data_IF_950246328443
#
_entry.id   IF_950246328443
#
_cell.length_a   1.000
_cell.length_b   1.000
_cell.length_c   1.000
_cell.angle_alpha   90.00
_cell.angle_beta   90.00
_cell.angle_gamma   90.00
#
_symmetry.space_group_name_H-M   'P 1'
#
loop_
_entity.id
_entity.type
_entity.pdbx_description
1 polymer ?
#
# COMPACT_ATOMS: atom_id res chain seq x y z
N UNK A 1 31.82 -29.90 -11.76
CA UNK A 1 31.60 -28.55 -11.91
C UNK A 1 30.53 -27.78 -10.90
N UNK A 2 30.29 -27.33 -10.48
CA UNK A 2 29.06 -26.78 -10.09
C UNK A 2 28.88 -24.98 -10.17
N UNK A 3 28.11 -24.57 -10.72
CA UNK A 3 27.66 -22.71 -10.95
C UNK A 3 27.14 -22.69 -9.51
N UNK A 4 27.18 -22.36 -8.22
CA UNK A 4 27.48 -20.61 -8.37
C UNK A 4 26.40 -19.63 -8.65
N UNK A 5 25.22 -18.43 -8.24
CA UNK A 5 26.16 -18.64 -6.60
C UNK A 5 24.38 -17.41 -6.64
N UNK A 6 24.08 -17.52 -4.94
CA UNK A 6 22.47 -16.84 -4.69
C UNK A 6 23.28 -15.41 -4.40
N UNK A 7 22.55 -14.73 -5.05
CA UNK A 7 22.11 -13.49 -4.24
C UNK A 7 21.48 -13.03 -3.26
N UNK A 8 22.22 -13.17 -2.31
CA UNK A 8 21.10 -12.72 -1.34
C UNK A 8 21.65 -11.26 -0.91
N UNK A 9 21.03 -10.01 -1.32
CA UNK A 9 21.27 -8.91 -0.95
C UNK A 9 20.33 -8.15 0.76
N UNK A 10 21.52 -8.00 1.24
CA UNK A 10 21.35 -7.79 2.73
C UNK A 10 21.50 -6.25 2.92
N UNK A 11 20.09 -5.95 3.20
CA UNK A 11 20.73 -4.00 2.95
C UNK A 11 21.10 -3.98 4.73
N UNK A 12 22.30 -3.59 4.86
CA UNK A 12 22.87 -3.28 6.50
C UNK A 12 22.05 -1.71 6.35
N UNK A 13 21.05 -1.62 7.32
CA UNK A 13 20.44 -0.62 8.07
C UNK A 13 21.40 -0.67 9.33
N UNK A 14 21.78 0.29 9.98
CA UNK A 14 22.61 0.40 11.13
C UNK A 14 22.00 -0.44 12.64
N UNK A 15 23.12 -1.16 13.13
CA UNK A 15 23.11 -1.88 14.37
C UNK A 15 22.70 -0.81 15.26
N UNK A 16 21.42 -1.26 15.37
CA UNK A 16 20.19 -0.49 16.04
C UNK A 16 18.49 -1.10 16.28
N UNK A 17 18.27 -1.23 15.06
CA UNK A 17 16.58 -1.75 14.67
C UNK A 17 16.35 -3.09 14.63
N UNK A 18 15.57 -3.90 15.36
CA UNK A 18 15.51 -5.16 14.79
C UNK A 18 14.60 -5.09 13.39
N UNK A 19 15.17 -5.84 12.42
CA UNK A 19 14.82 -6.10 10.96
C UNK A 19 13.53 -7.27 11.57
N UNK A 20 12.63 -7.20 12.09
CA UNK A 20 11.43 -8.15 12.15
C UNK A 20 10.56 -7.86 13.58
N UNK A 21 11.17 -7.15 14.51
CA UNK A 21 9.54 -6.57 16.03
C UNK A 21 8.01 -6.56 15.75
N UNK A 22 7.84 -5.89 14.39
CA UNK A 22 6.83 -5.31 13.84
C UNK A 22 5.75 -5.54 12.35
N UNK A 23 7.30 -5.78 11.35
CA UNK A 23 6.88 -6.10 10.07
C UNK A 23 7.15 -7.69 9.69
N UNK A 24 5.98 -8.46 9.28
CA UNK A 24 6.63 -9.95 8.47
C UNK A 24 7.66 -9.21 7.80
N UNK A 25 8.95 -10.04 7.90
CA UNK A 25 9.96 -9.93 6.59
C UNK A 25 9.72 -10.40 5.13
N UNK A 26 8.73 -9.58 4.65
CA UNK A 26 8.82 -9.75 3.05
C UNK A 26 10.26 -9.77 2.21
N UNK A 27 11.18 -10.41 2.08
CA UNK A 27 11.49 -10.72 1.17
C UNK A 27 10.69 -11.45 -0.25
N UNK A 28 11.66 -10.63 -1.47
CA UNK A 28 10.78 -11.33 -2.54
C UNK A 28 11.08 -12.39 -2.83
N UNK A 29 11.43 -13.47 -2.29
CA UNK A 29 11.16 -15.02 -1.57
C UNK A 29 9.91 -15.68 -1.21
N UNK A 30 9.42 -14.65 -0.20
CA UNK A 30 8.72 -15.14 0.81
C UNK A 30 7.41 -14.21 0.39
N UNK A 31 7.13 -13.70 -0.76
CA UNK A 31 5.75 -13.86 -1.13
C UNK A 31 5.89 -14.95 -2.13
N UNK A 32 6.77 -16.28 -2.20
CA UNK A 32 6.33 -17.26 -2.69
C UNK A 32 5.78 -17.86 -2.19
N UNK A 33 4.07 -18.48 -3.44
CA UNK A 33 3.49 -19.61 -3.15
C UNK A 33 2.59 -19.61 -1.94
N UNK A 34 2.55 -19.11 -1.08
CA UNK A 34 1.60 -19.99 0.32
C UNK A 34 0.68 -18.32 0.46
N UNK A 35 0.98 -17.32 0.67
CA UNK A 35 0.52 -16.41 1.10
C UNK A 35 -0.67 -15.18 -0.41
N UNK A 36 -0.59 -15.76 -1.42
CA UNK A 36 -1.35 -15.39 -2.65
C UNK A 36 -2.84 -16.66 -2.77
N UNK A 37 -3.51 -16.37 -2.78
CA UNK A 37 -4.97 -17.39 -2.71
C UNK A 37 -5.55 -16.51 -3.76
N UNK A 38 -6.08 -16.99 -4.70
CA UNK A 38 -6.93 -16.20 -6.06
C UNK A 38 -8.00 -17.09 -5.62
N UNK A 39 -8.99 -16.92 -4.30
CA UNK A 39 -10.05 -17.52 -4.45
C UNK A 39 -11.44 -16.68 -4.28
N UNK A 40 -12.45 -16.62 -5.19
CA UNK A 40 -13.61 -15.40 -4.69
C UNK A 40 -14.12 -15.03 -3.83
N UNK A 41 -13.96 -15.54 -2.71
CA UNK A 41 -13.88 -15.10 -1.40
C UNK A 41 -12.57 -14.73 -0.44
N UNK A 42 -11.63 -14.64 -1.07
CA UNK A 42 -10.28 -13.94 -0.67
C UNK A 42 -10.32 -12.83 -0.99
N UNK A 43 -9.80 -11.82 0.03
CA UNK A 43 -9.19 -10.68 -0.15
C UNK A 43 -7.76 -10.62 0.90
N UNK A 44 -6.87 -10.17 0.19
CA UNK A 44 -5.73 -9.65 1.07
C UNK A 44 -5.42 -8.07 1.58
N UNK A 45 -5.42 -7.73 2.83
CA UNK A 45 -4.65 -6.73 3.26
C UNK A 45 -3.71 -6.59 3.17
N UNK A 46 -2.77 -5.20 2.65
CA UNK A 46 -1.28 -5.22 3.02
C UNK A 46 -0.56 -4.06 3.46
N UNK A 47 -0.69 -4.04 4.49
CA UNK A 47 -0.13 -2.79 5.75
C UNK A 47 0.98 -2.42 5.07
N UNK A 48 1.41 -1.62 4.03
CA UNK A 48 2.77 -1.71 3.24
C UNK A 48 2.47 -0.33 2.91
N UNK A 49 3.37 0.68 2.96
CA UNK A 49 3.52 1.94 2.40
C UNK A 49 4.65 2.67 1.48
N UNK A 50 5.80 2.62 2.31
CA UNK A 50 6.86 3.11 1.66
C UNK A 50 7.22 2.29 0.12
N UNK A 51 7.55 1.15 0.31
CA UNK A 51 7.69 -0.27 -1.11
C UNK A 51 6.33 -0.63 -1.73
N UNK A 52 5.50 0.39 -1.40
CA UNK A 52 3.87 -0.61 -1.71
C UNK A 52 4.22 -0.80 -3.83
N UNK A 53 4.46 0.30 -4.11
CA UNK A 53 4.79 0.00 -5.64
C UNK A 53 5.24 -1.24 -5.60
N UNK A 54 6.38 -1.64 -5.17
CA UNK A 54 7.09 -2.52 -5.42
C UNK A 54 6.58 -4.14 -5.33
N UNK A 55 5.88 -3.86 -3.74
CA UNK A 55 5.01 -5.21 -3.49
C UNK A 55 4.29 -5.10 -3.70
N UNK A 56 3.46 -4.34 -4.78
CA UNK A 56 2.35 -4.45 -5.29
C UNK A 56 2.38 -5.23 -6.73
N UNK A 57 3.83 -4.81 -6.97
CA UNK A 57 4.43 -5.58 -8.46
C UNK A 57 4.60 -7.11 -8.43
N UNK A 58 5.58 -7.44 -7.25
CA UNK A 58 5.52 -8.80 -6.66
C UNK A 58 4.54 -8.98 -5.74
N UNK A 59 3.22 -8.90 -5.93
CA UNK A 59 2.53 -9.88 -5.79
C UNK A 59 1.45 -9.78 -6.98
N UNK A 60 1.43 -9.31 -7.70
CA UNK A 60 1.14 -9.46 -9.50
C UNK A 60 1.23 -10.28 -10.24
N UNK A 61 2.57 -10.60 -9.69
CA UNK A 61 3.72 -11.37 -10.53
C UNK A 61 3.81 -12.62 -9.74
N UNK A 62 3.31 -12.59 -8.80
CA UNK A 62 3.20 -14.15 -7.96
C UNK A 62 1.94 -14.66 -8.42
N UNK A 63 0.55 -13.74 -8.14
CA UNK A 63 -0.06 -14.52 -8.56
C UNK A 63 -0.51 -14.85 -10.19
N UNK A 64 0.04 -14.18 -10.98
CA UNK A 64 0.40 -14.61 -12.64
C UNK A 64 0.82 -15.86 -12.29
N UNK A 65 1.99 -16.60 -11.63
CA UNK A 65 2.94 -17.46 -11.68
C UNK A 65 2.03 -18.61 -11.50
N UNK A 66 1.28 -18.05 -10.71
CA UNK A 66 0.34 -19.39 -9.69
C UNK A 66 -1.06 -19.63 -10.89
N UNK A 67 -1.32 -18.83 -10.87
CA UNK A 67 -2.76 -18.98 -11.63
C UNK A 67 -3.00 -18.35 -13.12
N UNK A 68 -2.16 -18.17 -13.53
CA UNK A 68 -1.92 -17.73 -14.70
C UNK A 68 -2.53 -15.75 -14.99
N UNK A 69 -2.24 -15.17 -16.11
CA UNK A 69 -2.31 -13.62 -16.45
C UNK A 69 -3.77 -13.10 -15.97
N UNK A 70 -4.73 -14.00 -16.19
CA UNK A 70 -6.38 -13.57 -16.09
C UNK A 70 -6.55 -13.57 -14.95
N UNK A 71 -5.81 -13.81 -13.73
CA UNK A 71 -6.18 -13.42 -12.20
C UNK A 71 -6.34 -12.47 -11.98
N UNK A 72 -5.67 -11.49 -12.24
CA UNK A 72 -5.22 -9.81 -12.10
C UNK A 72 -6.75 -9.16 -11.84
N UNK A 73 -7.75 -9.27 -12.76
CA UNK A 73 -8.66 -8.71 -12.79
C UNK A 73 -9.54 -9.52 -11.40
N UNK A 74 -9.16 -10.55 -11.05
CA UNK A 74 -9.97 -11.75 -10.20
C UNK A 74 -9.64 -11.15 -8.81
N UNK A 75 -8.14 -10.64 -8.59
CA UNK A 75 -7.46 -10.38 -7.37
C UNK A 75 -8.35 -9.11 -6.92
N UNK A 76 -8.51 -9.46 -4.99
CA UNK A 76 -9.37 -8.82 -4.53
C UNK A 76 -8.61 -8.14 -3.40
N UNK A 77 -8.75 -6.55 -2.70
CA UNK A 77 -7.36 -6.64 -1.62
C UNK A 77 -7.63 -5.08 -1.32
N UNK A 78 -6.79 -4.93 -0.41
CA UNK A 78 -6.25 -3.19 0.18
C UNK A 78 -4.58 -3.53 0.06
N UNK A 79 -4.23 -2.03 -0.43
CA UNK A 79 -2.81 -1.96 -0.19
C UNK A 79 -2.75 -0.43 0.70
N UNK A 80 -2.38 -0.45 1.83
CA UNK A 80 -2.16 1.24 2.71
C UNK A 80 -1.88 1.93 1.85
N UNK A 81 -0.43 2.00 1.40
CA UNK A 81 0.21 2.68 0.37
C UNK A 81 -0.15 4.38 0.47
N UNK A 82 -0.61 4.91 2.11
CA UNK A 82 -0.70 6.28 2.04
C UNK A 82 0.57 7.35 2.52
N UNK A 83 1.18 7.86 2.08
CA UNK A 83 2.33 8.46 1.80
C UNK A 83 2.24 10.03 2.63
N UNK A 84 1.31 10.35 2.41
CA UNK A 84 0.58 12.12 3.42
C UNK A 84 0.88 11.43 4.93
N UNK A 85 -0.04 9.94 5.29
CA UNK A 85 0.39 9.67 6.45
C UNK A 85 1.32 9.17 7.17
N UNK A 86 2.50 8.68 6.30
CA UNK A 86 3.68 8.54 6.62
C UNK A 86 4.44 9.90 6.90
N UNK A 87 4.56 10.80 6.65
CA UNK A 87 5.25 12.28 6.59
C UNK A 87 4.37 12.75 8.21
N UNK A 88 3.39 12.76 8.03
CA UNK A 88 2.33 13.27 9.20
C UNK A 88 2.62 12.85 10.69
N UNK A 89 2.76 11.31 10.67
CA UNK A 89 2.52 10.48 11.98
C UNK A 89 3.44 9.22 11.92
N UNK A 90 3.32 8.46 10.89
CA UNK A 90 4.23 6.84 10.83
C UNK A 90 5.57 6.64 10.74
N UNK A 91 6.33 7.63 9.85
CA UNK A 91 7.76 7.85 9.14
C UNK A 91 8.34 6.65 8.57
N UNK A 92 7.53 5.91 8.46
CA UNK A 92 8.11 5.03 6.99
C UNK A 92 8.48 5.18 5.67
N UNK A 93 9.12 6.47 5.28
CA UNK A 93 8.79 6.84 3.99
C UNK A 93 10.80 6.38 4.20
N UNK A 94 10.63 6.17 2.59
CA UNK A 94 12.12 5.58 1.63
C UNK A 94 12.45 6.54 1.02
N UNK A 95 11.90 7.22 0.44
CA UNK A 95 12.06 8.33 -0.68
C UNK A 95 11.53 9.71 -0.16
N UNK A 96 12.10 10.60 -0.83
CA UNK A 96 11.00 11.94 -0.78
C UNK A 96 9.93 11.87 -1.21
N UNK A 97 9.38 12.68 -0.84
CA UNK A 97 7.40 13.15 -0.87
C UNK A 97 6.93 13.27 -1.76
N UNK A 98 7.72 13.79 -2.96
CA UNK A 98 7.29 14.45 -4.02
C UNK A 98 7.41 12.56 -5.30
N UNK A 99 8.70 11.85 -4.87
CA UNK A 99 9.26 10.57 -5.65
C UNK A 99 7.88 9.63 -5.00
N UNK A 100 7.92 9.80 -3.80
CA UNK A 100 6.74 8.64 -3.41
C UNK A 100 5.44 8.62 -4.08
N UNK A 101 5.38 10.11 -4.02
CA UNK A 101 3.71 10.41 -4.53
C UNK A 101 3.59 10.20 -6.13
N UNK A 102 4.74 9.95 -6.77
CA UNK A 102 4.91 10.28 -7.87
C UNK A 102 4.15 8.30 -8.49
N UNK A 103 5.57 7.69 -8.00
CA UNK A 103 5.17 6.19 -7.84
C UNK A 103 3.84 5.25 -7.02
N UNK A 104 3.26 6.34 -6.27
CA UNK A 104 1.97 5.76 -5.73
C UNK A 104 1.02 6.09 -6.63
N UNK A 105 0.71 7.31 -7.29
CA UNK A 105 -0.33 7.70 -8.41
C UNK A 105 -0.10 6.57 -9.56
N UNK A 106 1.20 6.32 -10.08
CA UNK A 106 1.22 5.30 -11.24
C UNK A 106 1.20 3.88 -10.69
N UNK A 107 0.90 3.83 -9.10
CA UNK A 107 0.27 2.64 -8.62
C UNK A 107 -1.11 2.45 -9.18
N UNK A 108 -1.88 3.78 -8.19
CA UNK A 108 -2.96 3.41 -8.81
C UNK A 108 -3.84 3.44 -10.30
N UNK A 109 -3.01 4.40 -10.63
CA UNK A 109 -3.86 4.23 -12.37
C UNK A 109 -3.62 3.13 -13.03
N UNK A 110 -2.72 2.22 -12.64
CA UNK A 110 -2.60 1.02 -13.50
C UNK A 110 -3.57 0.24 -12.82
N UNK A 111 -3.72 -0.06 -11.24
CA UNK A 111 -4.49 -0.87 -10.46
C UNK A 111 -5.67 -0.46 -10.94
N UNK A 112 -5.98 1.16 -11.36
CA UNK A 112 -7.25 1.39 -11.77
C UNK A 112 -7.62 0.66 -12.94
N UNK A 113 -6.90 0.60 -13.87
CA UNK A 113 -7.51 0.11 -15.18
C UNK A 113 -7.40 -1.48 -15.24
N UNK A 114 -6.93 -2.08 -14.24
CA UNK A 114 -6.12 -3.35 -14.32
C UNK A 114 -6.89 -4.33 -13.09
N UNK A 115 -7.33 -3.84 -12.03
CA UNK A 115 -7.64 -4.20 -10.80
C UNK A 115 -8.94 -3.59 -10.10
N UNK A 116 -10.12 -4.01 -11.23
CA UNK A 116 -11.57 -3.81 -10.73
C UNK A 116 -11.92 -3.90 -8.91
N UNK A 117 -10.93 -4.90 -8.50
CA UNK A 117 -11.57 -5.16 -7.02
C UNK A 117 -10.84 -4.90 -5.86
N UNK A 118 -9.52 -4.47 -6.69
CA UNK A 118 -8.67 -3.92 -5.87
C UNK A 118 -8.98 -2.29 -5.52
N UNK A 119 -8.52 -2.25 -3.96
CA UNK A 119 -8.36 -1.10 -3.53
C UNK A 119 -6.92 -0.44 -2.96
N UNK A 120 -6.62 0.59 -4.14
CA UNK A 120 -5.02 0.91 -4.42
C UNK A 120 -4.76 2.00 -3.18
N UNK A 121 -5.32 2.55 -2.13
CA UNK A 121 -4.67 3.33 -1.61
C UNK A 121 -6.06 2.92 0.03
N UNK A 122 -5.08 3.17 0.67
CA UNK A 122 -6.02 3.43 2.50
C UNK A 122 -5.44 4.46 2.86
N UNK A 123 -6.11 5.69 2.65
CA UNK A 123 -5.95 6.89 3.68
C UNK A 123 -6.28 6.40 5.04
N UNK A 124 -5.50 7.01 5.61
CA UNK A 124 -5.33 7.06 7.13
C UNK A 124 -5.15 7.47 8.12
N UNK A 125 -6.27 7.73 8.82
CA UNK A 125 -6.65 8.67 10.18
C UNK A 125 -6.25 8.13 11.19
N UNK A 126 -6.49 6.73 11.27
CA UNK A 126 -5.83 5.80 12.24
C UNK A 126 -4.50 6.15 13.24
N UNK A 127 -3.22 6.66 12.06
CA UNK A 127 -2.22 6.74 12.22
C UNK A 127 -1.61 8.02 13.20
N UNK A 128 -2.37 9.07 12.83
CA UNK A 128 -3.18 10.53 12.74
C UNK A 128 -3.42 10.37 14.51
N UNK A 129 -4.63 9.09 14.73
CA UNK A 129 -5.20 9.72 15.51
C UNK A 129 -4.27 8.73 16.96
N UNK A 130 -3.43 8.07 16.63
CA UNK A 130 -2.59 7.38 17.78
C UNK A 130 -1.47 8.13 17.76
N UNK A 131 -0.98 9.55 17.06
CA UNK A 131 0.36 10.50 16.97
C UNK A 131 -0.27 11.55 18.05
N UNK A 132 -1.66 11.24 18.36
CA UNK A 132 -2.43 12.83 19.76
C UNK A 132 -3.21 13.34 19.11
N UNK A 133 -3.91 13.18 17.66
CA UNK A 133 -4.87 14.16 17.45
C UNK A 133 -6.46 13.88 17.85
N UNK A 134 -6.81 15.35 17.72
CA UNK A 134 -8.28 15.15 18.28
C UNK A 134 -9.20 14.53 16.84
N UNK A 135 -10.11 14.14 17.21
CA UNK A 135 -11.14 12.85 16.63
C UNK A 135 -11.49 14.12 15.38
N UNK A 136 -11.63 15.36 15.58
CA UNK A 136 -12.19 16.56 14.64
C UNK A 136 -10.68 16.74 13.41
N UNK A 137 -9.31 16.32 14.22
CA UNK A 137 -8.05 17.11 13.55
C UNK A 137 -7.97 15.46 12.76
N UNK A 138 -8.14 14.56 13.29
CA UNK A 138 -8.24 12.95 12.66
C UNK A 138 -8.76 13.09 11.28
N UNK A 139 -10.32 13.71 11.28
CA UNK A 139 -11.25 13.69 10.02
C UNK A 139 -10.29 14.66 9.07
N UNK A 140 -10.07 16.03 9.87
CA UNK A 140 -9.81 16.68 8.70
C UNK A 140 -8.65 16.66 7.92
N UNK A 141 -7.51 16.05 8.55
CA UNK A 141 -6.31 15.72 7.80
C UNK A 141 -6.72 14.66 7.15
N UNK A 142 -7.17 13.23 7.34
CA UNK A 142 -7.27 12.53 6.65
C UNK A 142 -8.14 12.55 5.29
N UNK A 143 -9.39 13.50 5.24
CA UNK A 143 -10.10 13.90 4.62
C UNK A 143 -9.39 14.76 3.54
N UNK A 144 -8.70 16.00 4.13
CA UNK A 144 -7.28 16.57 3.09
C UNK A 144 -6.32 15.80 2.01
N UNK A 145 -5.83 14.81 2.65
CA UNK A 145 -5.27 13.71 2.18
C UNK A 145 -5.69 13.55 1.12
N UNK A 146 -6.87 12.84 1.21
CA UNK A 146 -7.66 12.00 0.23
C UNK A 146 -8.19 12.97 -0.98
N UNK A 147 -8.51 14.70 -0.97
CA UNK A 147 -8.59 15.74 -1.86
C UNK A 147 -7.46 15.67 -2.02
N UNK A 148 -6.12 15.61 -1.72
CA UNK A 148 -4.94 15.66 -2.44
C UNK A 148 -4.45 14.67 -3.43
N UNK A 149 -4.44 13.37 -2.81
CA UNK A 149 -4.59 12.20 -3.82
C UNK A 149 -5.90 12.60 -5.04
N UNK A 150 -6.93 12.98 -5.26
CA UNK A 150 -8.06 13.13 -6.13
C UNK A 150 -7.72 14.41 -6.82
N UNK A 151 -7.15 15.38 -6.41
CA UNK A 151 -6.12 16.03 -7.63
C UNK A 151 -5.51 16.04 -7.89
N UNK A 152 -4.24 14.82 -7.40
CA UNK A 152 -3.16 13.81 -8.19
C UNK A 152 -3.26 13.40 -9.53
N UNK A 153 -4.77 13.00 -8.97
CA UNK A 153 -5.04 11.92 -10.29
C UNK A 153 -5.47 12.78 -10.82
N UNK A 154 -6.50 13.27 -10.96
CA UNK A 154 -7.18 14.41 -11.54
C UNK A 154 -6.60 15.46 -12.72
N UNK A 155 -5.67 15.34 -12.14
CA UNK A 155 -4.16 16.54 -12.68
C UNK A 155 -3.72 15.61 -14.16
N UNK A 156 -3.45 14.03 -13.70
CA UNK A 156 -3.10 13.46 -14.01
C UNK A 156 -3.99 12.47 -15.66
N UNK A 157 -4.89 13.23 -15.71
CA UNK A 157 -6.37 13.15 -16.67
C UNK A 157 -7.14 11.59 -16.20
N UNK A 158 -7.07 11.06 -15.30
CA UNK A 158 -7.60 9.98 -14.87
C UNK A 158 -9.16 10.38 -14.13
N UNK A 159 -10.11 10.27 -14.63
CA UNK A 159 -11.33 10.33 -14.39
C UNK A 159 -11.84 10.06 -13.06
N UNK A 160 -12.51 10.90 -12.58
CA UNK A 160 -13.02 10.91 -10.88
C UNK A 160 -13.65 9.25 -10.32
N UNK A 161 -14.22 9.16 -11.66
CA UNK A 161 -15.52 8.12 -11.32
C UNK A 161 -14.82 6.58 -11.42
N UNK A 162 -13.57 6.86 -11.65
CA UNK A 162 -12.97 5.51 -12.34
C UNK A 162 -11.94 5.23 -10.99
N UNK A 163 -11.21 6.08 -10.45
CA UNK A 163 -10.86 6.15 -9.03
C UNK A 163 -11.51 6.28 -7.99
N UNK A 164 -12.83 7.15 -7.74
CA UNK A 164 -12.86 7.49 -6.40
C UNK A 164 -13.79 6.53 -5.91
N UNK A 165 -14.57 5.50 -6.49
CA UNK A 165 -14.99 4.52 -5.60
C UNK A 165 -14.18 3.26 -5.22
N UNK A 166 -12.68 3.67 -5.56
CA UNK A 166 -11.88 2.58 -4.99
C UNK A 166 -11.01 3.40 -3.68
N UNK A 167 -11.12 4.56 -3.46
CA UNK A 167 -10.59 5.26 -2.61
C UNK A 167 -10.96 4.70 -1.48
N UNK A 168 -10.46 3.91 -0.41
CA UNK A 168 -10.48 3.93 1.09
C UNK A 168 -10.21 4.55 2.15
N UNK A 169 -10.63 4.13 3.61
CA UNK A 169 -10.69 5.13 4.34
C UNK A 169 -9.98 4.24 5.54
N UNK A 170 -9.16 4.38 6.46
CA UNK A 170 -8.67 4.08 7.56
C UNK A 170 -8.65 4.94 8.73
N UNK A 171 -9.69 5.45 9.26
CA UNK A 171 -10.06 5.40 11.17
C UNK A 171 -10.10 4.91 12.30
N UNK A 172 -9.01 5.66 12.91
CA UNK A 172 -9.78 5.48 14.81
C UNK A 172 -10.89 5.43 14.86
N UNK A 173 -11.10 4.66 15.74
CA UNK A 173 -11.70 4.69 17.18
C UNK A 173 -11.69 4.94 18.56
N UNK A 174 -12.19 6.47 18.63
CA UNK A 174 -11.98 6.24 20.12
C UNK A 174 -12.77 6.17 21.18
N UNK A 175 -12.36 5.99 22.82
CA UNK A 175 -13.39 5.71 23.52
C UNK A 175 -14.59 6.97 23.63
N UNK A 176 -14.78 7.90 23.28
CA UNK A 176 -15.45 9.00 23.58
C UNK A 176 -16.33 8.61 22.52
N UNK A 177 -17.76 8.67 22.64
CA UNK A 177 -18.78 7.85 22.11
C UNK A 177 -19.99 9.09 21.66
N UNK A 178 -19.55 10.60 22.34
CA UNK A 178 -20.38 11.70 21.97
C UNK A 178 -20.35 12.27 20.57
#
# INVERSE_FOLDING_TARGET
>A
MSPGSSISGNARRGKGNPVGAFAIGISALTLSQRSVTACANFSASMTISGPAPIIMAMYIAAAKRRFGAKVVPNLRGTIQADIFKEVQAQNETIFPTEASLRFLCDMIEWTTANMPRWYPVSISGYHIGEAGSTPVQQAAYTLSNGFAYAEMLSARGVPIDQFAPRLSFFLDCGLDVE
#
